data_IF_595782218232
#
_entry.id   IF_595782218232
#
_cell.length_a   1.000
_cell.length_b   1.000
_cell.length_c   1.000
_cell.angle_alpha   90.00
_cell.angle_beta   90.00
_cell.angle_gamma   90.00
#
_symmetry.space_group_name_H-M   'P 1'
#
loop_
_entity.id
_entity.type
_entity.pdbx_description
1 polymer ?
#
# COMPACT_ATOMS: atom_id res chain seq x y z
N UNK A 1 11.85 21.52 4.69
CA UNK A 1 13.27 21.81 5.20
C UNK A 1 14.42 20.34 4.54
N UNK A 2 14.80 19.95 3.96
CA UNK A 2 15.83 18.86 3.84
C UNK A 2 17.26 19.08 4.23
N UNK A 3 17.73 18.80 5.62
CA UNK A 3 18.74 18.66 5.77
C UNK A 3 18.84 17.59 6.29
N UNK A 4 19.85 16.84 5.50
CA UNK A 4 20.51 15.45 5.52
C UNK A 4 19.60 14.21 5.33
N UNK A 5 19.09 13.95 3.75
CA UNK A 5 18.54 12.88 3.67
C UNK A 5 19.53 12.30 2.79
N UNK A 6 20.34 10.89 4.20
CA UNK A 6 20.99 9.88 3.35
C UNK A 6 21.29 9.62 1.87
N UNK A 7 22.51 10.04 1.21
CA UNK A 7 22.74 9.13 -0.07
C UNK A 7 22.96 8.10 0.43
N UNK A 8 22.97 7.36 -0.81
CA UNK A 8 23.04 5.36 -1.01
C UNK A 8 24.32 5.30 0.21
N UNK A 9 24.29 4.38 0.49
CA UNK A 9 25.97 3.63 2.09
C UNK A 9 27.03 3.74 1.13
N UNK A 10 27.12 3.95 0.04
CA UNK A 10 28.62 4.43 -1.19
C UNK A 10 28.78 6.11 -0.76
N UNK A 11 27.39 6.38 -0.80
CA UNK A 11 28.32 7.74 -0.41
C UNK A 11 27.43 8.99 0.96
N UNK A 12 27.41 8.10 1.53
CA UNK A 12 27.32 8.68 3.14
C UNK A 12 28.01 9.46 4.40
N UNK A 13 28.81 10.33 4.68
CA UNK A 13 29.98 10.98 4.76
C UNK A 13 29.58 11.05 6.62
N UNK A 14 28.70 10.00 6.86
CA UNK A 14 28.73 9.91 8.75
C UNK A 14 28.49 8.18 9.23
N UNK A 15 28.97 7.57 8.30
CA UNK A 15 28.94 6.04 8.39
C UNK A 15 30.54 5.94 8.33
N UNK A 16 30.97 4.91 9.07
CA UNK A 16 32.39 4.41 9.27
C UNK A 16 32.20 3.13 8.24
N UNK A 17 33.64 3.41 7.40
CA UNK A 17 33.78 2.01 6.49
C UNK A 17 33.46 0.69 6.74
N UNK A 18 33.42 0.34 7.71
CA UNK A 18 32.56 -0.82 8.12
C UNK A 18 31.35 -1.60 8.06
N UNK A 19 30.52 -0.14 8.52
CA UNK A 19 29.59 0.06 8.52
C UNK A 19 28.90 0.79 7.15
N UNK A 20 29.61 1.06 6.44
CA UNK A 20 29.43 1.39 5.16
C UNK A 20 29.00 -0.01 3.89
N UNK A 21 29.91 -0.73 4.41
CA UNK A 21 30.58 -2.13 3.59
C UNK A 21 29.19 -2.75 4.00
N UNK A 22 28.57 -3.12 5.63
CA UNK A 22 27.62 -4.09 6.02
C UNK A 22 26.25 -3.79 5.45
N UNK A 23 25.98 -1.77 5.67
CA UNK A 23 25.03 -2.24 4.92
C UNK A 23 24.88 -2.10 3.59
N UNK A 24 25.74 -1.76 2.75
CA UNK A 24 25.68 -2.32 1.40
C UNK A 24 25.69 -3.87 1.10
N UNK A 25 26.66 -4.27 1.75
CA UNK A 25 26.14 -6.25 2.10
C UNK A 25 24.52 -6.38 2.17
N UNK A 26 24.10 -5.49 3.41
CA UNK A 26 22.90 -5.80 3.46
C UNK A 26 21.25 -5.62 2.37
N UNK A 27 21.98 -4.02 1.62
CA UNK A 27 21.26 -3.84 0.36
C UNK A 27 21.50 -4.88 -1.25
N UNK A 28 22.51 -5.25 -0.84
CA UNK A 28 22.66 -6.23 -2.35
C UNK A 28 22.41 -8.04 -2.13
N UNK A 29 22.39 -7.76 -0.43
CA UNK A 29 21.52 -9.38 -0.14
C UNK A 29 20.52 -9.27 -0.22
N UNK A 30 19.64 -8.01 0.32
CA UNK A 30 18.41 -8.09 0.30
C UNK A 30 17.95 -7.54 -1.40
N UNK A 31 19.11 -7.71 -2.02
CA UNK A 31 18.69 -6.88 -3.51
C UNK A 31 18.77 -8.39 -3.92
N UNK A 32 19.74 -9.29 -3.53
CA UNK A 32 20.43 -10.46 -5.04
C UNK A 32 21.84 -9.74 -5.72
N UNK A 33 22.16 -8.64 -5.98
CA UNK A 33 22.77 -8.25 -6.88
C UNK A 33 23.19 -6.61 -6.66
N UNK A 34 24.45 -6.01 -7.05
CA UNK A 34 25.03 -4.48 -6.96
C UNK A 34 23.70 -3.69 -7.98
N UNK A 35 23.58 -2.85 -7.27
CA UNK A 35 22.59 -2.36 -8.26
C UNK A 35 23.09 -0.77 -8.90
N UNK A 36 23.16 -0.98 -10.36
CA UNK A 36 24.06 -0.36 -10.95
C UNK A 36 23.51 1.43 -10.90
N UNK A 37 24.79 1.99 -10.51
CA UNK A 37 24.04 3.69 -10.64
C UNK A 37 24.26 4.48 -11.69
N UNK A 38 24.46 3.46 -12.41
CA UNK A 38 24.33 4.48 -14.08
C UNK A 38 22.75 4.98 -14.12
N UNK A 39 22.72 6.58 -14.42
CA UNK A 39 21.64 7.54 -14.14
C UNK A 39 20.69 6.90 -15.72
N UNK A 40 19.77 5.52 -15.82
CA UNK A 40 19.26 5.47 -16.60
C UNK A 40 18.43 6.56 -17.27
N UNK A 41 18.72 6.65 -18.74
CA UNK A 41 17.82 8.08 -19.23
C UNK A 41 16.33 7.82 -18.62
N UNK A 42 15.80 8.98 -18.18
CA UNK A 42 14.16 9.19 -17.11
C UNK A 42 13.20 8.23 -18.45
N UNK A 43 13.64 8.96 -19.75
CA UNK A 43 12.42 8.53 -20.82
C UNK A 43 12.22 7.20 -20.74
N UNK A 44 13.90 6.28 -20.85
CA UNK A 44 13.61 5.34 -20.84
C UNK A 44 13.55 4.05 -19.57
N UNK A 45 13.30 4.83 -18.60
CA UNK A 45 12.87 4.40 -17.32
C UNK A 45 11.35 4.33 -17.28
N UNK A 46 10.95 5.20 -17.99
CA UNK A 46 9.50 5.40 -17.85
C UNK A 46 8.84 4.51 -19.04
N UNK A 47 9.91 4.02 -20.00
CA UNK A 47 9.17 3.15 -21.17
C UNK A 47 9.29 1.71 -20.33
N UNK A 48 10.27 1.38 -19.93
CA UNK A 48 10.43 0.36 -18.80
C UNK A 48 9.33 0.18 -17.56
N UNK A 49 8.75 0.87 -17.59
CA UNK A 49 7.73 1.24 -16.81
C UNK A 49 6.03 0.70 -16.94
N UNK A 50 5.90 1.71 -18.23
CA UNK A 50 4.81 1.42 -18.84
C UNK A 50 4.71 0.13 -19.62
N UNK A 51 5.96 -0.38 -20.09
CA UNK A 51 5.90 -1.67 -20.76
C UNK A 51 5.47 -2.75 -19.98
N UNK A 52 5.28 -2.52 -18.91
CA UNK A 52 5.31 -3.74 -17.55
C UNK A 52 3.83 -3.90 -17.01
N UNK A 53 3.52 -4.52 -17.46
CA UNK A 53 1.65 -4.95 -17.23
C UNK A 53 1.25 -4.58 -15.95
N UNK A 54 2.40 -4.76 -15.26
CA UNK A 54 2.06 -5.07 -13.70
C UNK A 54 1.51 -3.53 -12.93
N UNK A 55 1.98 -2.75 -13.41
CA UNK A 55 2.03 -0.97 -13.16
C UNK A 55 0.33 -0.83 -13.12
N UNK A 56 -0.09 -1.41 -14.20
CA UNK A 56 -1.50 -0.82 -14.45
C UNK A 56 -2.02 -1.37 -13.20
N UNK A 57 -2.21 -2.64 -12.97
CA UNK A 57 -2.57 -3.41 -11.46
C UNK A 57 -2.10 -2.67 -10.35
N UNK A 58 -0.99 -2.28 -10.20
CA UNK A 58 -0.81 -1.95 -8.77
C UNK A 58 -1.55 -0.41 -8.60
N UNK A 59 -1.12 0.38 -9.78
CA UNK A 59 -1.88 1.81 -10.11
C UNK A 59 -3.22 1.65 -9.69
N UNK A 60 -4.01 0.89 -10.12
CA UNK A 60 -5.32 0.58 -10.21
C UNK A 60 -5.76 0.33 -8.44
N UNK A 61 -4.76 -0.47 -7.92
CA UNK A 61 -5.00 -1.01 -6.47
C UNK A 61 -4.90 0.54 -5.47
N UNK A 62 -3.59 0.87 -5.96
CA UNK A 62 -3.59 2.00 -5.54
C UNK A 62 -4.25 3.59 -5.41
N UNK A 63 -4.77 3.41 -6.81
CA UNK A 63 -5.94 4.58 -6.78
C UNK A 63 -7.14 3.83 -6.45
N UNK A 64 -7.62 2.64 -6.12
CA UNK A 64 -9.04 2.41 -5.07
C UNK A 64 -8.62 1.98 -4.12
N UNK A 65 -7.63 1.82 -3.53
CA UNK A 65 -7.08 2.38 -1.99
C UNK A 65 -6.81 3.34 -1.48
N UNK A 66 -6.85 4.51 -2.11
CA UNK A 66 -7.13 6.14 -1.87
C UNK A 66 -8.52 6.59 -2.19
N UNK A 67 -9.50 5.88 -3.03
CA UNK A 67 -10.61 6.03 -2.85
C UNK A 67 -11.39 5.43 -1.71
N UNK A 68 -11.32 4.48 -0.94
CA UNK A 68 -11.43 3.83 -0.18
C UNK A 68 -10.93 4.40 1.09
N UNK A 69 -10.31 5.49 1.08
CA UNK A 69 -10.16 6.33 2.43
C UNK A 69 -10.22 7.82 2.10
N UNK A 70 -11.16 8.12 1.43
CA UNK A 70 -11.55 9.72 1.33
C UNK A 70 -12.86 9.98 2.38
N UNK A 71 -12.87 9.27 3.20
CA UNK A 71 -14.19 9.20 4.30
C UNK A 71 -13.61 9.95 4.77
N UNK A 72 -11.42 9.86 5.28
CA UNK A 72 -10.81 10.65 6.56
C UNK A 72 -11.01 11.82 5.87
N UNK A 73 -11.25 12.20 4.74
CA UNK A 73 -11.29 13.99 5.11
C UNK A 73 -12.59 14.54 5.36
N UNK A 74 -14.03 13.84 5.67
CA UNK A 74 -14.96 13.93 6.50
C UNK A 74 -15.51 12.98 7.65
N UNK A 75 -14.40 12.57 8.07
CA UNK A 75 -14.24 11.77 9.38
C UNK A 75 -15.17 12.85 10.20
N UNK A 76 -14.39 14.00 11.16
CA UNK A 76 -15.10 14.92 11.90
C UNK A 76 -16.65 14.83 11.85
N UNK A 77 -16.69 15.30 10.43
CA UNK A 77 -18.63 15.55 9.87
C UNK A 77 -19.47 14.13 10.14
N UNK A 78 -18.84 12.81 9.89
CA UNK A 78 -18.80 11.52 10.14
C UNK A 78 -19.26 11.41 11.70
N UNK A 79 -18.66 11.67 12.49
CA UNK A 79 -17.98 11.29 14.17
C UNK A 79 -19.52 12.56 14.65
N UNK A 80 -19.79 13.56 14.18
CA UNK A 80 -20.26 14.84 14.74
C UNK A 80 -22.11 13.86 14.67
N UNK A 81 -22.05 13.41 13.84
CA UNK A 81 -23.27 12.34 13.43
C UNK A 81 -24.14 11.72 14.74
N UNK A 82 -23.00 11.32 15.81
CA UNK A 82 -23.26 10.70 17.07
C UNK A 82 -23.65 11.69 17.56
N UNK A 83 -24.66 12.82 17.79
CA UNK A 83 -25.00 13.92 18.43
C UNK A 83 -23.91 14.84 19.51
N UNK A 84 -22.29 14.41 19.41
CA UNK A 84 -21.95 15.39 20.43
C UNK A 84 -21.90 16.85 19.92
N UNK A 85 -21.16 17.25 21.19
CA UNK A 85 -20.58 18.56 20.84
C UNK A 85 -19.64 18.90 19.52
N UNK A 86 -19.20 19.64 19.01
CA UNK A 86 -18.11 20.20 18.37
C UNK A 86 -16.87 19.81 18.88
N UNK A 87 -16.62 20.00 20.12
CA UNK A 87 -15.20 19.86 21.22
C UNK A 87 -14.85 18.43 21.71
N UNK A 88 -15.91 17.66 21.88
CA UNK A 88 -15.93 16.51 21.64
C UNK A 88 -16.15 15.79 20.86
N UNK A 89 -16.57 15.94 19.81
CA UNK A 89 -16.25 14.94 18.17
C UNK A 89 -14.87 14.54 17.83
N UNK A 90 -14.19 16.40 18.03
CA UNK A 90 -12.86 16.59 17.45
C UNK A 90 -12.01 15.11 18.66
N UNK A 91 -11.82 15.68 19.80
CA UNK A 91 -11.60 14.80 20.84
C UNK A 91 -12.04 13.19 21.02
N UNK A 92 -12.75 12.97 20.45
CA UNK A 92 -13.42 11.18 20.23
C UNK A 92 -12.51 11.00 18.84
N UNK A 93 -12.37 11.95 18.08
CA UNK A 93 -11.54 11.21 16.66
C UNK A 93 -10.35 10.82 17.03
N UNK A 94 -9.45 11.50 17.56
CA UNK A 94 -7.96 11.41 18.48
C UNK A 94 -7.33 9.83 18.53
N UNK A 95 -8.04 9.08 19.56
CA UNK A 95 -8.45 7.70 19.70
C UNK A 95 -8.13 6.89 18.76
N UNK A 96 -9.17 7.33 17.66
CA UNK A 96 -9.00 6.59 16.54
C UNK A 96 -8.08 6.53 15.90
N UNK A 97 -7.27 7.69 15.48
CA UNK A 97 -6.48 7.54 15.12
C UNK A 97 -5.14 7.04 15.54
N UNK A 98 -5.06 7.11 17.05
CA UNK A 98 -3.91 6.48 17.73
C UNK A 98 -3.99 4.92 17.10
N UNK A 99 -5.28 4.28 17.54
CA UNK A 99 -5.50 3.10 17.52
C UNK A 99 -5.75 2.84 15.99
N UNK A 100 -5.77 3.52 14.87
CA UNK A 100 -5.48 3.28 13.01
C UNK A 100 -3.46 3.05 13.51
N UNK A 101 -2.78 4.30 13.84
CA UNK A 101 -1.59 4.24 14.14
C UNK A 101 -1.05 2.72 14.65
N UNK A 102 -1.47 2.38 15.77
CA UNK A 102 -0.74 1.09 16.68
C UNK A 102 -1.19 -0.58 15.64
N UNK A 103 -2.13 -0.01 15.23
CA UNK A 103 -2.79 -1.29 14.01
C UNK A 103 -1.52 -1.50 12.87
N UNK A 104 -1.68 -0.01 12.32
CA UNK A 104 -0.34 0.04 10.69
C UNK A 104 0.86 0.08 11.60
N UNK A 105 1.24 -0.18 12.76
CA UNK A 105 2.56 -0.74 13.23
C UNK A 105 2.52 -1.89 13.25
N UNK A 106 1.85 -2.79 13.62
CA UNK A 106 1.94 -3.86 14.17
C UNK A 106 1.49 -4.67 12.64
N UNK A 107 1.12 -4.67 11.88
CA UNK A 107 0.85 -4.91 10.60
C UNK A 107 1.15 -4.88 9.28
N UNK A 108 2.37 -3.64 9.47
CA UNK A 108 3.58 -3.39 8.87
C UNK A 108 4.52 -4.75 9.55
N UNK A 109 4.39 -4.65 10.36
CA UNK A 109 5.66 -5.72 11.48
C UNK A 109 5.11 -7.09 10.85
N UNK A 110 4.13 -7.55 11.17
CA UNK A 110 3.66 -8.69 10.68
C UNK A 110 3.93 -9.27 9.16
N UNK A 111 3.24 -8.28 8.39
CA UNK A 111 3.51 -8.26 7.16
C UNK A 111 5.05 -8.25 6.62
N UNK A 112 5.97 -7.81 7.39
CA UNK A 112 7.35 -7.74 6.52
C UNK A 112 7.82 -9.17 7.18
N UNK A 113 7.28 -10.07 8.17
CA UNK A 113 8.25 -11.38 8.67
C UNK A 113 7.17 -12.51 7.91
N UNK A 114 5.88 -12.25 7.33
CA UNK A 114 5.35 -13.30 6.92
C UNK A 114 5.73 -13.53 5.11
N UNK A 115 6.17 -12.29 4.33
CA UNK A 115 6.80 -12.21 3.30
C UNK A 115 5.18 -12.27 2.37
N UNK A 116 4.08 -12.06 2.70
CA UNK A 116 2.90 -12.30 2.57
C UNK A 116 2.04 -10.87 2.79
N UNK A 117 1.83 -9.87 1.36
CA UNK A 117 1.38 -8.58 1.62
C UNK A 117 0.19 -8.52 1.25
N UNK A 118 -0.47 -9.34 0.45
CA UNK A 118 -1.59 -9.60 -0.12
C UNK A 118 -2.66 -10.01 1.16
N UNK A 119 -2.04 -11.26 1.68
CA UNK A 119 -3.14 -11.49 2.76
C UNK A 119 -3.58 -10.36 3.59
N UNK A 120 -2.35 -9.27 3.77
CA UNK A 120 -2.50 -8.97 5.19
C UNK A 120 -3.74 -7.64 4.95
N UNK A 121 -3.47 -7.33 2.89
CA UNK A 121 -3.90 -6.08 2.75
C UNK A 121 -5.86 -6.85 2.33
N UNK A 122 -5.82 -8.09 2.29
CA UNK A 122 -7.34 -8.41 2.11
C UNK A 122 -7.93 -8.45 3.29
N UNK A 123 -7.60 -8.87 4.23
CA UNK A 123 -8.00 -8.96 5.90
C UNK A 123 -8.60 -7.64 6.51
N UNK A 124 -7.11 -6.67 6.10
CA UNK A 124 -7.50 -5.61 6.29
C UNK A 124 -8.62 -4.68 5.64
N UNK A 125 -8.58 -4.99 4.44
CA UNK A 125 -9.64 -4.28 3.87
C UNK A 125 -11.40 -5.39 4.00
N UNK A 126 -11.17 -6.36 4.32
CA UNK A 126 -12.70 -7.06 5.10
C UNK A 126 -12.85 -6.25 6.35
N UNK A 127 -11.58 -5.51 7.37
CA UNK A 127 -12.16 -4.81 8.39
C UNK A 127 -12.54 -3.53 8.06
N UNK A 128 -12.39 -2.99 7.11
CA UNK A 128 -12.62 -1.80 6.67
C UNK A 128 -14.33 -2.01 6.00
N UNK A 129 -14.76 -2.76 5.24
CA UNK A 129 -15.77 -2.92 4.58
C UNK A 129 -16.67 -3.56 5.68
N UNK A 130 -16.62 -4.68 6.87
CA UNK A 130 -16.97 -4.48 7.68
C UNK A 130 -17.64 -2.96 8.97
N UNK A 131 -16.49 -2.56 9.26
CA UNK A 131 -16.70 -0.95 9.47
C UNK A 131 -17.75 -0.33 8.49
N UNK A 132 -17.34 0.18 7.64
CA UNK A 132 -18.20 0.42 6.46
C UNK A 132 -19.78 0.65 6.31
N UNK A 133 -20.01 -0.90 6.70
CA UNK A 133 -21.37 -1.55 6.47
C UNK A 133 -22.06 -1.31 8.03
N UNK A 134 -21.36 -1.75 8.92
CA UNK A 134 -21.90 -1.49 10.36
C UNK A 134 -22.34 0.30 10.49
N UNK A 135 -21.36 1.10 10.24
CA UNK A 135 -21.63 2.45 9.99
C UNK A 135 -23.08 3.04 9.22
N UNK A 136 -22.91 2.40 8.09
CA UNK A 136 -24.31 2.90 7.42
C UNK A 136 -25.64 1.91 7.29
N UNK A 137 -25.48 0.74 8.26
CA UNK A 137 -26.58 -0.01 8.56
C UNK A 137 -27.64 0.40 9.66
N UNK A 138 -26.62 0.19 10.81
CA UNK A 138 -27.28 0.59 12.18
C UNK A 138 -27.59 1.87 12.77
N UNK A 139 -28.24 2.69 13.45
CA UNK A 139 -28.57 3.75 14.17
C UNK A 139 -28.24 3.97 15.38
N UNK A 140 -27.35 2.56 15.65
CA UNK A 140 -26.92 2.40 17.44
C UNK A 140 -25.36 3.18 17.84
N UNK A 141 -25.70 4.13 18.13
CA UNK A 141 -24.17 5.20 18.75
C UNK A 141 -23.20 4.24 18.91
N UNK A 142 -23.15 3.19 19.84
CA UNK A 142 -22.33 2.38 19.98
C UNK A 142 -21.49 1.58 19.05
N UNK A 143 -22.61 1.30 18.49
CA UNK A 143 -22.00 0.37 16.89
C UNK A 143 -21.34 1.09 15.92
N UNK A 144 -22.04 2.60 16.14
CA UNK A 144 -21.16 3.39 14.76
C UNK A 144 -20.03 3.98 15.56
N UNK A 145 -20.01 4.07 16.16
CA UNK A 145 -18.89 4.31 17.36
C UNK A 145 -17.62 3.28 16.74
N UNK A 146 -17.67 2.05 17.20
CA UNK A 146 -16.99 0.90 16.82
C UNK A 146 -16.53 0.73 15.36
N UNK A 147 -17.51 0.96 14.59
CA UNK A 147 -17.39 1.31 13.03
C UNK A 147 -16.45 2.17 13.02
N UNK A 148 -16.64 3.61 13.61
CA UNK A 148 -15.69 4.42 13.00
C UNK A 148 -14.06 3.76 13.87
N UNK A 149 -13.46 3.09 14.35
CA UNK A 149 -12.65 2.69 14.56
C UNK A 149 -12.20 1.49 13.63
N UNK A 150 -13.04 0.59 13.02
CA UNK A 150 -12.69 -0.12 12.71
C UNK A 150 -12.30 0.51 10.92
N UNK A 151 -13.02 1.35 10.51
CA UNK A 151 -12.86 2.13 9.20
C UNK A 151 -11.47 2.15 8.58
N UNK A 152 -10.76 3.13 9.75
CA UNK A 152 -9.23 3.97 9.21
C UNK A 152 -8.52 2.53 9.78
N UNK A 153 -8.96 2.13 10.95
CA UNK A 153 -7.46 0.71 10.95
C UNK A 153 -7.94 -0.24 10.10
N UNK A 154 -8.28 -0.75 9.22
CA UNK A 154 -8.71 -1.17 7.87
C UNK A 154 -7.72 -0.71 6.32
N UNK A 155 -8.15 0.85 6.09
CA UNK A 155 -8.22 1.02 5.11
C UNK A 155 -6.85 2.09 4.88
N UNK A 156 -6.40 2.61 6.15
CA UNK A 156 -5.34 3.38 6.11
C UNK A 156 -3.79 2.34 6.34
N UNK A 157 -3.90 1.77 7.43
CA UNK A 157 -3.16 0.40 7.33
C UNK A 157 -2.69 -1.06 6.36
N UNK A 158 -4.03 -0.78 5.30
CA UNK A 158 -3.43 -1.34 4.07
C UNK A 158 -2.77 -0.59 3.21
N UNK A 159 -3.02 0.68 2.73
CA UNK A 159 -2.37 2.01 1.91
C UNK A 159 -1.12 1.73 2.64
N UNK A 160 -0.49 1.62 3.81
CA UNK A 160 1.01 1.75 3.93
C UNK A 160 1.66 0.48 3.71
N UNK A 161 0.60 -0.92 3.87
CA UNK A 161 1.78 -2.44 2.89
C UNK A 161 1.46 -1.99 0.66
N UNK A 162 0.46 -1.45 1.01
CA UNK A 162 0.17 -1.36 -0.87
C UNK A 162 1.07 -0.42 -1.15
N UNK A 163 1.58 0.19 -0.64
CA UNK A 163 2.78 1.06 -0.95
C UNK A 163 4.17 0.56 -0.90
N UNK A 164 4.61 0.07 0.24
CA UNK A 164 5.43 -1.01 0.20
C UNK A 164 6.01 -2.33 -0.68
N UNK A 165 4.40 -3.11 -1.32
CA UNK A 165 4.31 -3.89 -1.92
C UNK A 165 4.44 -3.61 -3.34
N UNK A 166 4.17 -1.98 -3.76
CA UNK A 166 4.48 -1.65 -4.99
C UNK A 166 5.78 -1.63 -5.20
N UNK A 167 7.15 -0.84 -4.03
CA UNK A 167 8.33 -0.86 -4.37
C UNK A 167 8.84 -2.06 -4.14
N UNK A 168 8.72 -3.00 -3.80
CA UNK A 168 9.15 -4.43 -3.56
C UNK A 168 8.93 -5.22 -5.02
N UNK A 169 7.73 -5.00 -5.75
CA UNK A 169 7.58 -5.48 -7.27
C UNK A 169 8.22 -5.37 -7.98
N UNK A 170 8.34 -4.05 -7.86
CA UNK A 170 9.38 -3.64 -9.16
C UNK A 170 10.99 -3.05 -8.67
N UNK A 171 11.89 -4.29 -8.17
CA UNK A 171 12.68 -3.88 -7.30
C UNK A 171 14.22 -3.59 -8.18
N UNK A 172 14.39 -3.59 -9.61
CA UNK A 172 15.12 -2.86 -10.55
C UNK A 172 14.54 -2.84 -11.94
N UNK A 173 15.26 -1.95 -12.78
CA UNK A 173 16.77 -0.86 -11.82
C UNK A 173 15.72 -0.24 -11.47
N UNK A 174 16.71 0.65 -10.50
CA UNK A 174 16.16 1.70 -8.99
C UNK A 174 15.44 3.01 -10.01
N UNK A 175 15.72 3.16 -11.24
CA UNK A 175 14.99 4.58 -12.04
C UNK A 175 13.68 3.80 -12.09
N UNK A 176 13.67 2.99 -12.76
CA UNK A 176 12.20 1.77 -12.79
C UNK A 176 11.13 1.87 -12.03
N UNK A 177 12.19 1.38 -10.12
CA UNK A 177 11.26 1.65 -9.23
C UNK A 177 10.71 2.85 -8.62
N UNK A 178 11.65 3.73 -8.86
CA UNK A 178 10.82 5.14 -8.30
C UNK A 178 10.20 5.89 -9.40
N UNK A 179 10.54 5.48 -10.59
CA UNK A 179 9.05 6.08 -11.59
C UNK A 179 8.29 4.95 -11.25
N UNK A 180 7.81 3.91 -10.99
CA UNK A 180 6.38 3.40 -10.88
C UNK A 180 5.83 3.22 -9.67
N UNK A 181 6.63 3.74 -8.28
CA UNK A 181 6.07 4.63 -7.54
C UNK A 181 5.46 5.98 -7.56
N UNK A 182 5.97 6.99 -8.22
CA UNK A 182 5.81 8.26 -8.74
C UNK A 182 4.49 8.16 -9.49
N UNK A 183 4.44 6.97 -10.69
CA UNK A 183 3.34 6.70 -11.45
C UNK A 183 1.90 5.93 -10.42
N UNK A 184 2.24 5.26 -9.49
CA UNK A 184 1.17 4.90 -9.22
C UNK A 184 0.60 6.23 -8.33
N UNK A 185 1.46 6.93 -7.29
CA UNK A 185 1.31 7.67 -6.27
C UNK A 185 0.45 8.82 -7.65
N UNK A 186 0.72 9.20 -8.12
CA UNK A 186 0.09 10.57 -9.23
C UNK A 186 -1.13 10.08 -9.71
N UNK A 187 -1.51 9.12 -10.41
CA UNK A 187 -2.57 8.54 -10.68
C UNK A 187 -3.20 8.09 -9.39
N UNK A 188 -2.39 7.67 -8.93
CA UNK A 188 -3.50 7.08 -7.56
C UNK A 188 -4.28 8.07 -6.91
N UNK A 189 -3.75 9.61 -6.45
CA UNK A 189 -4.42 10.69 -5.72
C UNK A 189 -5.05 11.27 -6.70
N UNK A 190 -5.71 10.99 -7.72
CA UNK A 190 -6.51 11.65 -8.64
C UNK A 190 -8.14 11.00 -8.31
N UNK A 191 -7.79 10.03 -7.40
CA UNK A 191 -9.22 9.41 -6.48
C UNK A 191 -9.81 10.82 -5.60
N UNK A 192 -8.67 11.34 -5.13
CA UNK A 192 -8.83 12.50 -4.18
C UNK A 192 -10.23 13.65 -4.39
N UNK A 193 -9.90 13.69 -5.66
CA UNK A 193 -11.03 14.64 -6.65
C UNK A 193 -12.05 14.43 -6.52
N UNK A 194 -12.92 13.43 -7.26
CA UNK A 194 -14.38 12.87 -7.59
C UNK A 194 -14.79 12.18 -5.88
N UNK A 195 -14.01 11.57 -5.43
CA UNK A 195 -14.45 10.97 -3.80
C UNK A 195 -14.73 11.76 -2.86
N UNK A 196 -14.45 13.02 -3.15
CA UNK A 196 -15.53 14.05 -2.24
C UNK A 196 -16.90 14.38 -2.29
N UNK A 197 -17.13 13.80 -3.85
CA UNK A 197 -18.86 13.51 -4.17
C UNK A 197 -19.18 12.46 -3.68
N UNK A 198 -18.96 11.15 -3.23
CA UNK A 198 -19.00 9.98 -2.45
C UNK A 198 -20.28 11.13 -1.24
N UNK A 199 -19.90 11.59 -0.33
CA UNK A 199 -19.96 12.02 0.66
C UNK A 199 -21.06 12.92 0.63
N UNK A 200 -21.99 13.56 0.12
CA UNK A 200 -22.90 14.77 -0.04
C UNK A 200 -23.53 15.03 1.43
N UNK A 201 -23.35 16.69 1.59
CA UNK A 201 -24.06 16.64 3.06
C UNK A 201 -25.76 15.97 3.54
N UNK A 202 -26.05 16.26 2.25
CA UNK A 202 -27.88 15.62 2.04
C UNK A 202 -28.10 14.44 2.16
N UNK A 203 -26.91 13.83 2.35
CA UNK A 203 -27.11 12.28 2.78
C UNK A 203 -26.82 11.90 4.11
N UNK A 204 -26.07 13.01 5.10
CA UNK A 204 -26.26 12.45 6.54
C UNK A 204 -27.71 12.19 7.38
N UNK A 205 -27.79 11.55 8.19
CA UNK A 205 -26.86 11.72 9.12
C UNK A 205 -25.87 10.06 8.76
N UNK A 206 -27.07 9.27 8.01
CA UNK A 206 -26.28 7.98 8.15
C UNK A 206 -25.12 8.01 6.86
N UNK A 207 -24.97 8.90 5.74
CA UNK A 207 -23.89 8.94 4.66
C UNK A 207 -24.48 7.77 3.66
N UNK A 208 -25.65 6.97 4.06
CA UNK A 208 -25.76 5.71 3.43
C UNK A 208 -24.73 5.42 1.79
N UNK A 209 -24.65 6.59 0.61
CA UNK A 209 -24.26 6.50 -0.34
C UNK A 209 -22.67 6.59 -0.26
N UNK A 210 -22.16 7.10 0.93
CA UNK A 210 -20.58 7.12 0.78
C UNK A 210 -19.86 6.14 1.76
N UNK A 211 -20.60 5.43 2.52
CA UNK A 211 -20.50 4.09 3.49
C UNK A 211 -20.67 3.16 2.12
N UNK A 212 -21.66 2.96 2.07
CA UNK A 212 -22.03 2.00 0.29
C UNK A 212 -20.61 1.94 -0.27
N UNK A 213 -20.43 3.41 -0.98
CA UNK A 213 -19.82 2.69 -2.12
C UNK A 213 -17.79 3.18 -1.34
N UNK A 214 -17.70 3.31 -0.37
CA UNK A 214 -16.66 3.24 0.48
C UNK A 214 -16.44 1.40 0.75
N UNK A 215 -17.55 1.10 1.17
CA UNK A 215 -17.55 -0.90 1.23
C UNK A 215 -17.25 -1.13 -0.29
N UNK A 216 -17.44 -0.70 -0.84
CA UNK A 216 -17.66 -1.38 -2.40
C UNK A 216 -16.44 -1.40 -2.76
N UNK A 217 -15.54 -0.18 -2.97
CA UNK A 217 -14.34 -0.11 -3.68
C UNK A 217 -13.79 -0.59 -2.41
N UNK A 218 -13.30 -1.11 -1.09
CA UNK A 218 -12.75 -1.41 -0.34
C UNK A 218 -13.06 -3.05 -0.95
N UNK A 219 -13.92 -3.35 -0.82
CA UNK A 219 -14.06 -4.70 -1.46
C UNK A 219 -13.21 -5.01 -2.57
N UNK A 220 -13.14 -4.09 -3.67
CA UNK A 220 -12.30 -3.83 -4.99
C UNK A 220 -11.34 -4.11 -4.62
N UNK A 221 -10.57 -3.73 -3.48
CA UNK A 221 -9.23 -3.57 -3.37
C UNK A 221 -8.69 -4.81 -2.83
N UNK A 222 -9.84 -5.47 -1.91
CA UNK A 222 -9.37 -6.75 -1.51
C UNK A 222 -9.43 -8.21 -2.99
N UNK A 223 -10.23 -7.69 -3.66
CA UNK A 223 -10.15 -8.97 -5.08
C UNK A 223 -9.29 -8.30 -5.99
N UNK A 224 -8.66 -7.29 -6.15
CA UNK A 224 -6.81 -6.78 -6.88
C UNK A 224 -5.75 -7.29 -5.85
N UNK A 225 -6.03 -7.14 -5.09
CA UNK A 225 -4.85 -7.68 -4.07
C UNK A 225 -5.13 -9.05 -4.43
N UNK A 226 -6.19 -9.45 -4.34
CA UNK A 226 -6.12 -11.04 -4.30
C UNK A 226 -5.28 -11.72 -6.10
N UNK A 227 -5.76 -10.79 -6.66
CA UNK A 227 -5.59 -11.46 -8.46
C UNK A 227 -3.97 -10.65 -8.64
N UNK A 228 -3.23 -9.66 -7.92
CA UNK A 228 -2.07 -9.43 -7.61
C UNK A 228 -0.91 -10.80 -7.31
N UNK A 229 -1.61 -10.55 -5.75
CA UNK A 229 -1.18 -12.16 -5.15
C UNK A 229 -1.04 -13.16 -5.97
N UNK A 230 -1.85 -13.53 -6.40
CA UNK A 230 -2.32 -14.75 -7.86
C UNK A 230 -1.48 -14.98 -9.01
N UNK A 231 -1.28 -13.44 -9.20
CA UNK A 231 -0.09 -13.28 -10.51
C UNK A 231 1.70 -13.43 -9.83
N UNK A 232 1.61 -12.63 -8.81
CA UNK A 232 3.18 -13.12 -8.56
C UNK A 232 3.01 -14.42 -8.09
N UNK A 233 2.69 -15.10 -7.47
CA UNK A 233 2.43 -16.67 -7.00
C UNK A 233 2.90 -17.43 -8.26
N UNK A 234 1.90 -17.16 -9.33
CA UNK A 234 2.46 -17.58 -10.90
C UNK A 234 3.46 -17.38 -11.20
N UNK A 235 4.37 -15.87 -11.09
CA UNK A 235 5.61 -16.04 -12.08
C UNK A 235 6.09 -16.56 -10.67
N UNK A 236 6.40 -16.24 -9.58
CA UNK A 236 7.38 -17.25 -8.37
C UNK A 236 7.55 -18.77 -8.75
N UNK A 237 6.42 -19.80 -9.02
CA UNK A 237 6.45 -20.89 -9.79
C UNK A 237 7.38 -21.23 -10.92
N UNK A 238 7.00 -19.78 -11.78
CA UNK A 238 7.60 -19.84 -13.56
C UNK A 238 9.12 -19.49 -12.81
N UNK A 239 9.62 -18.86 -12.31
CA UNK A 239 10.87 -18.64 -11.81
C UNK A 239 11.58 -19.95 -11.34
N UNK A 240 11.11 -20.93 -10.67
CA UNK A 240 11.27 -22.08 -10.04
C UNK A 240 11.68 -22.71 -11.22
N UNK A 241 10.72 -23.05 -11.90
CA UNK A 241 10.59 -24.01 -13.19
C UNK A 241 12.13 -23.76 -13.94
N UNK A 242 12.00 -22.54 -14.17
CA UNK A 242 13.22 -21.84 -15.01
C UNK A 242 14.89 -22.22 -14.42
N UNK A 243 14.67 -22.07 -12.90
CA UNK A 243 16.10 -22.08 -12.11
C UNK A 243 15.88 -24.12 -12.18
N UNK A 244 15.52 -24.66 -11.67
CA UNK A 244 15.02 -26.09 -12.01
C UNK A 244 15.65 -26.54 -13.41
N UNK A 245 15.52 -25.75 -14.80
CA UNK A 245 15.76 -26.12 -16.16
C UNK A 245 17.21 -25.33 -16.57
N UNK A 246 17.65 -24.10 -15.60
CA UNK A 246 18.76 -24.16 -15.99
C UNK A 246 19.96 -24.96 -15.05
N UNK A 247 19.42 -25.55 -13.98
CA UNK A 247 20.51 -26.26 -13.58
C UNK A 247 20.62 -27.70 -14.50
N UNK A 248 19.86 -27.95 -15.12
CA UNK A 248 19.87 -28.94 -16.23
C UNK A 248 20.87 -28.69 -17.73
N UNK A 249 21.39 -27.22 -17.60
CA UNK A 249 22.24 -27.18 -18.59
C UNK A 249 21.76 -26.07 -19.93
N UNK A 250 20.86 -25.80 -19.81
CA UNK A 250 20.28 -24.80 -21.03
C UNK A 250 20.13 -23.03 -21.40
N UNK A 251 20.29 -22.62 -19.84
CA UNK A 251 20.29 -21.21 -20.66
C UNK A 251 20.89 -20.34 -19.07
N UNK A 252 21.14 -18.74 -19.42
CA UNK A 252 21.79 -18.02 -18.79
C UNK A 252 20.78 -17.14 -17.54
N UNK A 253 20.67 -17.25 -16.35
CA UNK A 253 19.10 -16.67 -15.68
C UNK A 253 19.72 -15.15 -16.37
N UNK A 254 18.36 -14.39 -16.40
CA UNK A 254 17.53 -14.01 -16.47
C UNK A 254 17.54 -12.57 -15.30
N UNK A 255 17.04 -13.45 -14.02
CA UNK A 255 17.08 -12.71 -12.59
C UNK A 255 18.09 -13.40 -11.96
N UNK A 256 18.75 -12.81 -10.75
CA UNK A 256 19.80 -13.65 -9.98
C UNK A 256 18.76 -15.11 -9.08
N UNK A 257 19.55 -15.79 -9.26
CA UNK A 257 19.20 -17.29 -8.53
C UNK A 257 18.45 -17.42 -6.86
N UNK A 258 17.58 -17.95 -6.74
CA UNK A 258 16.81 -17.53 -5.68
C UNK A 258 15.65 -16.25 -5.32
N UNK A 259 15.51 -15.61 -6.72
CA UNK A 259 14.64 -14.48 -6.06
C UNK A 259 13.69 -14.82 -6.53
N UNK A 260 12.09 -14.26 -5.43
CA UNK A 260 11.37 -14.68 -5.52
C UNK A 260 10.46 -13.06 -4.69
N UNK A 261 9.26 -12.86 -5.89
CA UNK A 261 8.21 -12.07 -5.46
C UNK A 261 7.66 -12.35 -4.77
N UNK A 262 7.27 -11.10 -3.09
CA UNK A 262 6.85 -10.91 -2.41
C UNK A 262 5.02 -10.66 -2.55
N UNK A 263 4.32 -11.85 -2.13
CA UNK A 263 3.03 -12.60 -2.25
C UNK A 263 1.61 -11.14 -1.64
#
# INVERSE_FOLDING_TARGET
>A
MLISLPNYPANTSWLDEEEQAYAQWRLIHDAGEADDTGAGNISEALRLVLTDPRIYLFTLLQHTSLLSQNFQYFFPTIVQTLGYGNIETLLITAPVWIATFLVSLVVTWTSGKTNDRGIHIILLMLVSVAGAIICTATTNIGARFFAMFLMPMGAVSAYQIIIAWIANSFPRPLVKRSAAIAIANMLGNTASIYGSYMWPSSSGPRYIPGGSATAGVALLVAVLATVIRMVHARMNLQLQEQEESNESGENTPQHPVGFRYIL
#
